data_IF_450603585841
#
_entry.id   IF_450603585841
#
_cell.length_a   1.000
_cell.length_b   1.000
_cell.length_c   1.000
_cell.angle_alpha   90.00
_cell.angle_beta   90.00
_cell.angle_gamma   90.00
#
_symmetry.space_group_name_H-M   'P 1'
#
loop_
_entity.id
_entity.type
_entity.pdbx_description
1 polymer ?
#
# COMPACT_ATOMS: atom_id res chain seq x y z
N UNK A 1 -35.35 -53.45 -56.87
CA UNK A 1 -34.66 -54.30 -55.22
C UNK A 1 -33.18 -53.49 -55.42
N UNK A 2 -32.50 -53.72 -56.49
CA UNK A 2 -31.02 -53.13 -56.76
C UNK A 2 -31.36 -51.80 -56.49
N UNK A 3 -32.01 -50.85 -57.20
CA UNK A 3 -32.28 -49.42 -56.93
C UNK A 3 -32.90 -48.65 -55.99
N UNK A 4 -33.54 -49.49 -55.04
CA UNK A 4 -34.17 -49.37 -54.02
C UNK A 4 -32.95 -49.32 -52.71
N UNK A 5 -31.72 -50.33 -52.85
CA UNK A 5 -30.85 -50.45 -51.92
C UNK A 5 -29.88 -49.41 -52.47
N UNK A 6 -29.49 -49.04 -54.06
CA UNK A 6 -28.92 -47.63 -54.29
C UNK A 6 -29.76 -46.14 -53.33
N UNK A 7 -30.76 -46.25 -53.40
CA UNK A 7 -31.52 -45.31 -52.49
C UNK A 7 -31.34 -45.17 -51.63
N UNK A 8 -31.93 -46.27 -50.86
CA UNK A 8 -31.34 -46.63 -48.85
C UNK A 8 -29.68 -46.24 -48.55
N UNK A 9 -29.51 -46.85 -49.70
CA UNK A 9 -27.83 -46.20 -48.81
C UNK A 9 -27.16 -45.17 -49.64
N UNK A 10 -28.30 -44.16 -50.36
CA UNK A 10 -27.47 -42.89 -50.61
C UNK A 10 -28.17 -42.04 -49.68
N UNK A 11 -29.02 -42.53 -49.16
CA UNK A 11 -30.47 -41.62 -47.95
C UNK A 11 -29.49 -41.88 -46.51
N UNK A 12 -28.93 -42.96 -46.55
CA UNK A 12 -27.99 -42.97 -45.25
C UNK A 12 -27.20 -42.30 -45.20
N UNK A 13 -26.18 -42.20 -45.92
CA UNK A 13 -25.47 -41.43 -46.21
C UNK A 13 -25.40 -39.54 -46.16
N UNK A 14 -26.34 -39.10 -47.15
CA UNK A 14 -27.08 -38.28 -46.81
C UNK A 14 -27.48 -37.76 -45.19
N UNK A 15 -28.02 -38.55 -44.97
CA UNK A 15 -28.55 -38.45 -43.71
C UNK A 15 -27.45 -37.93 -42.38
N UNK A 16 -26.55 -38.77 -42.64
CA UNK A 16 -25.18 -38.86 -41.73
C UNK A 16 -24.34 -37.59 -42.24
N UNK A 17 -24.38 -36.96 -43.33
CA UNK A 17 -23.56 -35.72 -43.99
C UNK A 17 -24.30 -34.79 -43.13
N UNK A 18 -26.05 -34.98 -43.50
CA UNK A 18 -26.49 -33.62 -42.58
C UNK A 18 -26.62 -33.34 -41.10
N UNK A 19 -26.22 -34.52 -40.47
CA UNK A 19 -26.25 -34.94 -39.10
C UNK A 19 -24.60 -33.95 -38.69
N UNK A 20 -23.73 -34.28 -39.59
CA UNK A 20 -22.27 -33.91 -39.40
C UNK A 20 -22.69 -32.72 -39.87
N UNK A 21 -23.01 -31.83 -40.79
CA UNK A 21 -22.86 -30.58 -41.03
C UNK A 21 -23.54 -29.60 -39.80
N UNK A 22 -24.74 -30.19 -39.61
CA UNK A 22 -25.32 -29.73 -38.25
C UNK A 22 -24.75 -29.91 -36.79
N UNK A 23 -23.95 -30.50 -36.80
CA UNK A 23 -23.06 -30.81 -35.20
C UNK A 23 -21.92 -29.95 -35.41
N UNK A 24 -21.36 -29.44 -36.85
CA UNK A 24 -20.53 -28.48 -37.33
C UNK A 24 -20.53 -27.52 -36.17
N UNK A 25 -21.97 -26.81 -36.70
CA UNK A 25 -21.92 -25.74 -36.48
C UNK A 25 -22.47 -25.02 -35.25
N UNK A 26 -21.22 -24.22 -35.07
CA UNK A 26 -21.34 -23.52 -33.56
C UNK A 26 -21.35 -21.85 -33.17
N UNK A 27 -21.96 -21.50 -32.61
CA UNK A 27 -21.79 -20.17 -32.27
C UNK A 27 -21.19 -19.30 -31.44
N UNK A 28 -20.36 -18.63 -31.75
CA UNK A 28 -19.53 -17.65 -30.72
C UNK A 28 -20.00 -16.50 -30.47
N UNK A 29 -20.39 -15.66 -29.22
CA UNK A 29 -20.55 -14.21 -29.02
C UNK A 29 -19.37 -13.49 -29.37
N UNK A 30 -19.72 -12.15 -29.45
CA UNK A 30 -18.79 -11.61 -29.61
C UNK A 30 -17.44 -10.72 -28.48
N UNK A 31 -17.57 -11.39 -27.14
CA UNK A 31 -16.51 -11.58 -26.55
C UNK A 31 -15.62 -12.71 -26.55
N UNK A 32 -16.08 -13.98 -26.87
CA UNK A 32 -15.75 -14.80 -26.67
C UNK A 32 -14.51 -15.51 -28.21
N UNK A 33 -13.90 -16.11 -27.52
CA UNK A 33 -12.85 -17.04 -28.97
C UNK A 33 -12.61 -17.91 -29.01
N UNK A 34 -12.71 -18.57 -29.93
CA UNK A 34 -12.43 -19.91 -30.17
C UNK A 34 -10.87 -20.29 -30.32
N UNK A 35 -10.43 -20.69 -29.66
CA UNK A 35 -8.85 -21.63 -30.15
C UNK A 35 -9.31 -23.26 -30.39
N UNK A 36 -9.15 -22.99 -32.12
CA UNK A 36 -9.21 -24.57 -32.72
C UNK A 36 -8.15 -25.11 -32.59
N UNK A 37 -7.95 -26.85 -32.30
CA UNK A 37 -6.85 -27.61 -32.59
C UNK A 37 -7.26 -28.16 -33.71
N UNK A 38 -6.64 -28.96 -34.67
CA UNK A 38 -7.07 -30.22 -34.87
C UNK A 38 -6.06 -30.95 -35.25
N UNK A 39 -6.22 -32.35 -34.87
CA UNK A 39 -5.40 -33.64 -34.46
C UNK A 39 -4.11 -33.35 -33.71
N UNK A 40 -4.62 -32.60 -32.74
CA UNK A 40 -3.22 -32.13 -31.61
C UNK A 40 -2.83 -31.21 -31.77
N UNK A 41 -2.79 -30.73 -33.23
CA UNK A 41 -1.90 -28.89 -33.94
C UNK A 41 -2.75 -27.96 -33.84
N UNK A 42 -2.22 -26.75 -33.32
CA UNK A 42 -3.12 -25.47 -33.27
C UNK A 42 -3.28 -25.50 -34.88
N UNK A 43 -4.70 -25.02 -35.18
CA UNK A 43 -4.95 -24.73 -36.57
C UNK A 43 -5.42 -23.01 -36.45
N UNK A 44 -6.03 -22.80 -36.04
CA UNK A 44 -6.11 -20.85 -35.71
C UNK A 44 -7.13 -20.34 -34.95
N UNK A 45 -7.14 -19.71 -34.45
CA UNK A 45 -8.00 -18.44 -33.38
C UNK A 45 -9.24 -17.86 -34.34
N UNK A 46 -10.27 -18.83 -33.84
CA UNK A 46 -11.59 -18.27 -34.76
C UNK A 46 -12.44 -17.27 -34.31
N UNK A 47 -12.50 -16.48 -35.17
CA UNK A 47 -13.47 -15.11 -34.24
C UNK A 47 -15.10 -15.08 -33.84
N UNK A 48 -15.64 -14.23 -33.67
CA UNK A 48 -16.64 -14.46 -32.89
C UNK A 48 -17.92 -14.63 -34.08
N UNK A 49 -19.00 -14.69 -34.16
CA UNK A 49 -20.23 -15.30 -34.85
C UNK A 49 -20.40 -17.04 -35.36
N UNK A 50 -20.55 -16.98 -36.12
CA UNK A 50 -20.71 -18.50 -37.23
C UNK A 50 -19.26 -18.88 -37.27
N UNK A 51 -19.04 -20.58 -36.29
CA UNK A 51 -17.79 -21.08 -36.20
C UNK A 51 -17.67 -22.81 -36.59
N UNK A 52 -17.47 -22.93 -37.98
CA UNK A 52 -17.70 -24.21 -38.15
C UNK A 52 -16.56 -25.36 -37.61
N UNK A 53 -16.75 -26.20 -36.72
CA UNK A 53 -15.62 -26.75 -36.24
C UNK A 53 -16.44 -28.55 -36.18
N UNK A 54 -15.12 -29.00 -37.31
CA UNK A 54 -15.68 -30.54 -37.80
C UNK A 54 -15.74 -31.42 -36.75
N UNK A 55 -16.89 -31.75 -35.74
CA UNK A 55 -16.61 -33.01 -35.19
C UNK A 55 -16.05 -34.37 -35.18
N UNK A 56 -14.78 -34.63 -34.29
CA UNK A 56 -13.58 -36.22 -34.47
C UNK A 56 -12.93 -35.55 -35.00
N UNK A 57 -12.46 -34.39 -35.79
CA UNK A 57 -11.11 -34.11 -35.69
C UNK A 57 -10.13 -32.70 -35.46
N UNK A 58 -11.55 -31.41 -35.18
CA UNK A 58 -10.89 -30.17 -34.53
C UNK A 58 -12.08 -30.51 -33.27
N UNK A 59 -11.27 -29.64 -32.39
CA UNK A 59 -11.71 -29.47 -31.30
C UNK A 59 -11.30 -28.02 -30.73
N UNK A 60 -12.22 -27.20 -29.91
CA UNK A 60 -12.50 -26.12 -29.65
C UNK A 60 -12.67 -26.09 -28.58
N UNK A 61 -11.42 -24.65 -27.95
CA UNK A 61 -11.52 -24.74 -26.57
C UNK A 61 -11.85 -22.75 -26.63
N UNK A 62 -13.10 -22.43 -25.81
CA UNK A 62 -13.61 -21.27 -25.90
C UNK A 62 -12.81 -20.40 -24.59
N UNK A 63 -12.52 -19.13 -25.02
CA UNK A 63 -12.03 -18.00 -23.83
C UNK A 63 -12.76 -16.55 -24.13
N UNK A 64 -12.48 -16.55 -22.76
CA UNK A 64 -13.37 -15.32 -22.73
C UNK A 64 -12.56 -13.90 -22.45
N UNK A 65 -12.55 -12.76 -23.53
CA UNK A 65 -11.88 -11.72 -23.67
C UNK A 65 -11.76 -10.91 -22.47
N UNK A 66 -13.02 -10.76 -22.03
CA UNK A 66 -13.34 -9.98 -20.90
C UNK A 66 -12.39 -9.73 -19.56
N UNK A 67 -12.60 -8.53 -19.12
CA UNK A 67 -12.31 -8.81 -17.74
C UNK A 67 -12.32 -9.55 -16.61
N UNK A 68 -11.73 -10.30 -15.84
CA UNK A 68 -12.01 -11.47 -15.04
C UNK A 68 -11.24 -10.54 -13.80
N UNK A 69 -11.90 -11.10 -12.01
CA UNK A 69 -11.65 -10.29 -11.08
C UNK A 69 -10.92 -11.71 -10.66
N UNK A 70 -9.85 -12.10 -10.01
CA UNK A 70 -9.29 -12.85 -9.70
C UNK A 70 -8.87 -12.76 -8.18
N UNK A 71 -9.31 -13.56 -7.25
CA UNK A 71 -9.20 -13.46 -6.09
C UNK A 71 -7.79 -13.86 -5.77
N UNK A 72 -6.83 -13.32 -4.72
CA UNK A 72 -5.51 -13.76 -4.26
C UNK A 72 -6.05 -14.53 -2.97
N UNK A 73 -5.30 -15.83 -3.18
CA UNK A 73 -5.67 -16.36 -1.12
C UNK A 73 -4.63 -15.45 -0.43
N UNK A 74 -5.12 -15.15 0.66
CA UNK A 74 -4.77 -14.73 1.95
C UNK A 74 -3.23 -14.89 1.85
N UNK A 75 -2.15 -13.73 2.81
CA UNK A 75 -0.86 -14.33 2.72
C UNK A 75 -0.78 -13.96 4.40
N UNK A 76 0.15 -14.82 5.22
CA UNK A 76 0.56 -14.49 6.39
C UNK A 76 1.57 -13.86 6.32
N UNK A 77 2.18 -12.54 6.68
CA UNK A 77 3.27 -11.83 6.70
C UNK A 77 3.69 -11.62 7.96
N UNK A 78 4.86 -12.00 8.15
CA UNK A 78 5.14 -11.18 9.27
C UNK A 78 5.92 -10.12 9.24
N UNK A 79 5.12 -8.95 9.69
CA UNK A 79 6.18 -7.29 9.74
C UNK A 79 7.70 -7.75 10.58
N UNK A 80 8.34 -6.93 10.11
CA UNK A 80 9.61 -6.68 10.76
C UNK A 80 9.38 -6.43 12.53
N UNK A 81 7.85 -5.66 12.60
CA UNK A 81 7.92 -5.74 14.34
C UNK A 81 7.05 -6.55 14.75
N UNK A 82 7.55 -8.07 14.27
CA UNK A 82 7.26 -9.12 14.61
C UNK A 82 5.68 -9.27 14.84
N UNK A 83 4.77 -8.31 14.25
CA UNK A 83 3.17 -8.70 13.97
C UNK A 83 2.85 -9.37 12.68
N UNK A 84 2.33 -10.27 13.12
CA UNK A 84 1.40 -11.32 12.31
C UNK A 84 0.49 -10.41 10.85
N UNK A 85 0.32 -9.64 9.81
CA UNK A 85 -0.57 -9.08 9.04
C UNK A 85 -1.04 -10.08 7.94
N UNK A 86 -2.54 -10.50 7.75
CA UNK A 86 -3.33 -11.44 6.75
C UNK A 86 -3.14 -9.75 5.93
N UNK A 87 -2.69 -10.18 4.27
CA UNK A 87 -2.81 -9.62 3.63
C UNK A 87 -3.74 -9.91 2.39
N UNK A 88 -4.94 -9.64 1.63
CA UNK A 88 -5.75 -9.87 0.73
C UNK A 88 -5.42 -9.01 -0.71
N UNK A 89 -5.00 -9.57 -1.41
CA UNK A 89 -5.34 -8.51 -2.96
C UNK A 89 -5.68 -9.52 -3.82
N UNK A 90 -7.38 -8.65 -4.60
CA UNK A 90 -7.76 -8.72 -6.14
C UNK A 90 -6.84 -8.36 -7.32
N UNK A 91 -6.88 -9.45 -8.56
CA UNK A 91 -6.18 -9.15 -9.13
C UNK A 91 -7.17 -9.04 -10.59
N UNK A 92 -7.61 -7.59 -11.57
CA UNK A 92 -8.35 -7.85 -12.63
C UNK A 92 -7.49 -7.71 -13.88
N UNK A 93 -7.60 -8.99 -14.64
CA UNK A 93 -7.18 -9.39 -15.92
C UNK A 93 -8.11 -9.75 -16.71
N UNK A 94 -7.55 -9.96 -18.16
CA UNK A 94 -8.09 -10.29 -19.18
C UNK A 94 -7.72 -11.03 -20.06
N UNK A 95 -7.84 -11.69 -21.29
CA UNK A 95 -7.22 -12.96 -22.13
C UNK A 95 -6.99 -11.54 -23.02
N UNK A 96 -5.58 -11.10 -23.54
CA UNK A 96 -5.31 -10.42 -24.95
C UNK A 96 -5.04 -11.20 -25.38
N UNK A 97 -4.07 -12.53 -25.89
CA UNK A 97 -4.45 -13.63 -26.83
C UNK A 97 -4.48 -15.14 -26.44
N UNK A 98 -6.00 -15.34 -26.69
CA UNK A 98 -6.44 -16.80 -26.40
C UNK A 98 -5.46 -18.01 -27.10
N UNK A 99 -4.72 -17.69 -28.07
CA UNK A 99 -3.46 -19.03 -28.73
C UNK A 99 -2.14 -19.02 -27.14
N UNK A 100 -2.27 -18.00 -27.29
CA UNK A 100 -0.84 -18.12 -26.26
C UNK A 100 -1.67 -18.66 -24.52
N UNK A 101 -2.76 -18.12 -23.82
CA UNK A 101 -3.04 -18.61 -23.16
C UNK A 101 -3.38 -19.98 -22.74
N UNK A 102 -3.68 -20.45 -23.65
CA UNK A 102 -4.05 -22.00 -23.87
C UNK A 102 -3.41 -22.72 -24.21
N UNK A 103 -2.00 -22.58 -25.02
CA UNK A 103 -1.08 -23.46 -25.91
C UNK A 103 0.27 -23.37 -24.69
N UNK A 104 0.25 -21.89 -24.06
CA UNK A 104 1.87 -21.92 -23.24
C UNK A 104 1.71 -22.21 -21.82
N UNK A 105 0.01 -22.24 -21.27
CA UNK A 105 0.06 -22.30 -20.07
C UNK A 105 -0.82 -23.29 -19.80
N UNK A 106 -0.71 -24.51 -19.11
CA UNK A 106 -2.01 -25.69 -18.90
C UNK A 106 -3.63 -25.01 -18.14
N UNK A 107 -3.43 -23.76 -17.22
CA UNK A 107 -4.16 -23.57 -16.52
C UNK A 107 -3.34 -21.99 -15.87
N UNK A 108 -4.13 -20.95 -17.07
CA UNK A 108 -3.93 -19.33 -16.83
C UNK A 108 -4.26 -19.02 -15.84
N UNK A 109 -5.44 -18.91 -15.28
CA UNK A 109 -6.25 -18.82 -14.15
C UNK A 109 -5.09 -18.46 -12.23
N UNK A 110 -4.57 -20.41 -12.26
CA UNK A 110 -3.61 -20.84 -11.37
C UNK A 110 -2.42 -20.68 -11.58
N UNK A 111 -2.04 -20.09 -12.88
CA UNK A 111 -0.78 -19.42 -13.31
C UNK A 111 -0.42 -18.07 -13.23
N UNK A 112 -1.44 -17.49 -12.95
CA UNK A 112 -1.49 -16.27 -12.78
C UNK A 112 -1.73 -15.44 -11.39
N UNK A 113 -2.26 -16.53 -10.76
CA UNK A 113 -2.87 -16.44 -9.04
C UNK A 113 -1.50 -16.92 -8.48
N UNK A 114 -0.70 -17.82 -8.83
CA UNK A 114 0.56 -17.83 -8.06
C UNK A 114 1.28 -16.86 -8.45
N UNK A 115 1.32 -16.54 -10.07
CA UNK A 115 2.53 -15.43 -9.91
C UNK A 115 2.06 -13.99 -9.13
N UNK A 116 0.67 -13.45 -8.98
CA UNK A 116 0.17 -12.71 -8.18
C UNK A 116 1.00 -12.89 -6.42
N UNK A 117 0.57 -14.14 -6.06
CA UNK A 117 0.83 -14.86 -4.36
C UNK A 117 2.53 -14.54 -4.48
N UNK A 118 3.37 -14.90 -4.78
CA UNK A 118 4.71 -14.88 -4.97
C UNK A 118 5.33 -13.29 -5.34
N UNK A 119 4.59 -12.46 -6.08
CA UNK A 119 5.07 -11.51 -6.48
C UNK A 119 4.61 -10.46 -5.45
N UNK A 120 3.32 -10.83 -4.46
CA UNK A 120 2.96 -10.01 -3.03
C UNK A 120 3.82 -10.44 -2.22
N UNK A 121 4.15 -11.73 -1.87
CA UNK A 121 5.32 -12.15 -1.00
C UNK A 121 6.67 -11.28 -1.31
N UNK A 122 6.87 -10.69 -2.72
CA UNK A 122 8.46 -10.45 -2.45
C UNK A 122 8.11 -8.82 -2.54
N UNK A 123 7.29 -8.23 -2.97
CA UNK A 123 7.15 -6.64 -2.97
C UNK A 123 6.49 -6.76 -1.21
N UNK A 124 5.94 -7.34 -0.67
CA UNK A 124 5.78 -7.23 1.16
C UNK A 124 6.88 -8.09 2.23
N UNK A 125 7.98 -8.53 1.30
CA UNK A 125 9.41 -8.76 2.05
C UNK A 125 10.41 -7.55 1.57
N UNK A 126 9.94 -6.25 0.54
CA UNK A 126 11.16 -5.68 -0.23
C UNK A 126 10.66 -4.34 0.18
N UNK A 127 9.38 -4.10 0.16
CA UNK A 127 8.68 -2.56 1.28
C UNK A 127 8.32 -2.80 1.99
N UNK A 128 9.55 -2.92 2.89
CA UNK A 128 9.58 -2.46 4.10
C UNK A 128 9.15 -0.94 4.45
N UNK A 129 7.97 -0.66 5.85
CA UNK A 129 7.46 0.50 5.97
C UNK A 129 8.60 1.44 6.66
N UNK A 130 9.73 0.90 6.63
CA UNK A 130 11.27 1.56 7.08
C UNK A 130 11.82 2.68 6.11
N UNK A 131 11.50 2.24 4.89
CA UNK A 131 11.87 3.78 4.11
C UNK A 131 11.13 4.77 4.25
N UNK A 132 9.86 4.62 4.40
CA UNK A 132 8.58 6.17 4.59
C UNK A 132 8.85 6.29 6.45
N UNK A 133 8.82 5.20 7.45
CA UNK A 133 9.62 5.49 8.47
C UNK A 133 10.63 6.41 8.95
N UNK A 134 12.20 5.82 8.05
CA UNK A 134 13.21 6.41 8.15
C UNK A 134 13.37 7.66 7.10
N UNK A 135 12.48 8.23 6.26
CA UNK A 135 11.74 9.65 5.72
C UNK A 135 11.36 10.04 6.57
N UNK A 136 10.33 10.27 7.34
CA UNK A 136 9.90 10.88 8.58
C UNK A 136 10.79 10.96 9.52
N UNK A 137 11.69 10.08 10.06
CA UNK A 137 12.32 10.69 11.49
C UNK A 137 13.05 10.77 11.41
N UNK A 138 14.01 10.98 9.84
CA UNK A 138 14.95 12.05 9.07
C UNK A 138 15.15 13.34 8.95
N UNK A 139 13.38 13.54 8.49
CA UNK A 139 12.81 14.77 8.32
C UNK A 139 12.47 15.33 9.47
N UNK A 140 12.33 14.91 10.96
CA UNK A 140 11.74 15.36 11.84
C UNK A 140 12.99 15.70 12.49
N UNK A 141 13.98 14.97 12.59
CA UNK A 141 15.61 15.52 13.06
C UNK A 141 15.93 16.68 12.32
N UNK A 142 15.96 16.59 10.95
CA UNK A 142 16.43 17.90 10.46
C UNK A 142 15.65 19.40 10.82
N UNK A 143 14.31 18.98 11.10
CA UNK A 143 13.42 20.04 11.41
C UNK A 143 13.92 20.46 13.02
N UNK A 144 14.28 19.38 13.82
CA UNK A 144 14.38 19.53 15.44
C UNK A 144 16.00 20.68 14.97
N UNK A 145 16.94 20.00 14.83
CA UNK A 145 18.24 20.88 14.36
C UNK A 145 18.33 22.15 14.00
N UNK A 146 17.58 22.21 13.23
CA UNK A 146 17.34 23.41 12.82
C UNK A 146 16.59 24.63 13.26
N UNK A 147 15.51 24.04 14.43
CA UNK A 147 14.62 24.82 15.51
C UNK A 147 15.61 25.23 16.59
N UNK A 148 16.18 24.13 16.80
CA UNK A 148 17.39 24.85 17.97
C UNK A 148 18.63 25.46 17.54
N UNK A 149 18.67 25.24 15.91
CA UNK A 149 19.59 26.62 15.61
C UNK A 149 19.40 28.11 15.51
N UNK A 150 18.13 28.06 15.49
CA UNK A 150 17.19 29.39 14.95
C UNK A 150 16.75 29.95 16.51
N UNK A 151 16.27 28.73 17.40
CA UNK A 151 16.46 29.29 18.71
C UNK A 151 17.80 29.98 19.18
N UNK A 152 18.66 29.09 19.56
CA UNK A 152 20.18 29.35 19.76
C UNK A 152 20.93 30.82 19.36
N UNK A 153 20.34 31.17 18.05
CA UNK A 153 20.46 32.58 17.41
C UNK A 153 19.77 33.68 18.25
N UNK A 154 18.20 33.51 18.23
CA UNK A 154 17.47 34.06 18.82
C UNK A 154 18.06 34.18 20.33
N UNK A 155 17.87 33.84 21.30
CA UNK A 155 17.96 33.89 22.28
C UNK A 155 19.83 34.25 22.59
N UNK A 156 21.04 34.29 21.32
CA UNK A 156 22.09 35.43 21.45
C UNK A 156 21.96 36.20 21.54
N UNK A 157 20.79 36.76 20.04
CA UNK A 157 20.37 37.60 19.69
C UNK A 157 19.50 38.89 20.85
N UNK A 158 18.51 38.17 21.56
CA UNK A 158 18.19 38.60 22.73
C UNK A 158 19.49 38.73 24.40
N UNK A 159 19.97 37.97 24.04
CA UNK A 159 21.19 37.99 25.44
C UNK A 159 22.23 39.15 24.91
N UNK A 160 22.39 39.96 23.65
CA UNK A 160 23.15 40.75 23.23
C UNK A 160 22.12 42.36 23.23
N UNK A 161 21.76 42.34 23.16
CA UNK A 161 19.99 43.61 23.44
C UNK A 161 20.22 43.40 25.19
N UNK A 162 19.79 42.51 26.04
CA UNK A 162 19.96 43.10 27.10
C UNK A 162 21.47 42.89 27.98
N UNK A 163 22.42 42.82 27.38
CA UNK A 163 23.86 43.07 27.95
C UNK A 163 23.76 44.49 27.62
N UNK A 164 23.21 45.01 26.49
CA UNK A 164 23.35 46.80 25.95
C UNK A 164 22.72 47.47 26.57
N UNK A 165 21.55 47.08 26.86
CA UNK A 165 20.70 47.69 27.62
C UNK A 165 20.07 47.28 29.07
N UNK A 166 20.78 47.64 30.06
CA UNK A 166 20.94 47.05 31.11
C UNK A 166 19.26 47.58 32.14
N UNK A 167 18.54 48.36 31.76
CA UNK A 167 16.88 48.95 31.74
C UNK A 167 15.94 47.92 31.65
N UNK A 168 16.13 46.60 30.53
CA UNK A 168 15.59 46.01 30.15
C UNK A 168 15.87 44.72 31.03
N UNK A 169 16.30 44.35 31.23
CA UNK A 169 16.50 43.16 33.07
C UNK A 169 15.99 43.68 33.99
N UNK A 170 15.95 44.71 34.21
CA UNK A 170 14.41 45.28 35.10
C UNK A 170 13.55 44.84 35.16
N UNK A 171 12.78 45.35 33.67
CA UNK A 171 11.43 45.05 32.94
C UNK A 171 10.96 43.56 32.59
N UNK A 172 12.20 42.67 32.60
CA UNK A 172 12.34 41.51 32.42
C UNK A 172 12.04 41.22 33.62
N UNK A 173 12.49 41.35 34.81
CA UNK A 173 12.74 40.77 36.00
C UNK A 173 11.08 40.95 36.72
N UNK A 174 10.39 42.24 36.48
CA UNK A 174 9.24 42.74 37.22
C UNK A 174 8.09 41.67 36.33
N UNK A 175 8.85 41.55 34.88
CA UNK A 175 7.33 40.55 34.01
C UNK A 175 7.73 39.12 34.47
N UNK A 176 9.10 38.24 35.00
CA UNK A 176 9.13 37.27 35.18
C UNK A 176 8.36 37.31 36.87
N UNK A 177 8.53 37.99 38.22
CA UNK A 177 8.22 38.27 38.77
C UNK A 177 6.17 38.34 38.36
N UNK A 178 5.39 38.98 37.58
CA UNK A 178 4.33 38.95 37.61
C UNK A 178 3.90 37.82 36.95
N UNK A 179 4.48 37.07 36.33
CA UNK A 179 4.64 35.50 35.41
C UNK A 179 4.09 34.35 36.16
N UNK A 180 5.19 34.39 37.10
CA UNK A 180 5.40 33.46 38.21
C UNK A 180 4.29 33.77 39.55
N UNK A 181 3.86 35.17 40.00
CA UNK A 181 2.89 35.61 40.52
C UNK A 181 1.50 35.10 40.01
N UNK A 182 1.82 34.80 38.84
CA UNK A 182 0.03 34.35 37.79
C UNK A 182 0.17 33.35 37.30
N UNK A 183 0.64 32.28 37.52
CA UNK A 183 0.98 30.49 37.78
C UNK A 183 0.34 30.21 38.95
N UNK A 184 -0.32 29.11 38.93
CA UNK A 184 -1.05 28.34 40.39
C UNK A 184 0.06 27.58 41.12
N UNK A 185 1.40 28.34 41.19
CA UNK A 185 2.31 27.91 42.66
C UNK A 185 2.13 28.87 43.44
N UNK A 186 1.65 28.53 44.35
CA UNK A 186 1.41 29.53 45.87
C UNK A 186 2.06 29.61 46.71
N UNK A 187 3.57 29.71 45.90
CA UNK A 187 5.13 29.73 47.09
C UNK A 187 5.71 31.17 46.36
N UNK A 188 4.97 32.29 47.09
CA UNK A 188 5.67 33.42 46.97
C UNK A 188 7.36 33.49 47.33
N UNK A 189 8.35 33.35 46.32
CA UNK A 189 9.72 33.52 46.84
C UNK A 189 10.09 34.86 46.17
N UNK A 190 10.02 35.59 47.01
CA UNK A 190 10.56 37.01 47.13
C UNK A 190 12.24 36.70 46.81
N UNK A 191 12.49 37.05 46.26
CA UNK A 191 14.26 37.22 46.73
C UNK A 191 14.57 38.60 47.04
N UNK A 192 15.18 38.45 48.77
CA UNK A 192 15.18 39.58 49.13
C UNK A 192 16.87 39.75 48.99
N UNK A 193 17.14 41.24 48.40
CA UNK A 193 18.49 41.51 48.08
C UNK A 193 19.30 41.26 49.41
N UNK A 194 20.51 40.52 49.42
CA UNK A 194 21.13 40.57 50.71
C UNK A 194 21.77 41.78 51.18
N UNK A 195 21.64 43.14 50.46
CA UNK A 195 22.12 44.52 51.39
C UNK A 195 21.06 44.51 52.47
N UNK A 196 19.53 44.44 51.85
CA UNK A 196 18.59 44.63 52.71
C UNK A 196 18.70 43.74 54.10
N UNK A 197 18.89 42.42 54.10
CA UNK A 197 19.73 41.81 55.18
C UNK A 197 20.49 41.51 55.85
N UNK A 198 21.63 42.48 55.39
CA UNK A 198 22.77 42.72 56.38
C UNK A 198 22.39 43.23 57.57
N UNK A 199 21.12 44.15 57.95
CA UNK A 199 21.21 45.15 59.10
C UNK A 199 20.61 44.42 59.76
N UNK A 200 19.59 43.51 58.92
CA UNK A 200 18.86 43.03 60.69
C UNK A 200 19.47 41.57 61.28
N UNK A 201 20.04 40.92 60.21
CA UNK A 201 20.77 39.79 60.75
C UNK A 201 21.72 40.27 61.70
N UNK A 202 22.43 41.08 61.71
CA UNK A 202 23.44 41.97 62.61
C UNK A 202 22.56 42.20 63.81
N UNK A 203 21.64 42.96 63.67
CA UNK A 203 20.78 43.32 65.00
C UNK A 203 20.20 42.29 65.71
N UNK A 204 19.88 41.01 64.94
CA UNK A 204 19.46 39.68 65.41
C UNK A 204 20.74 39.09 66.39
N UNK A 205 22.05 38.95 65.51
CA UNK A 205 23.26 38.35 66.18
C UNK A 205 23.34 39.00 67.81
N UNK A 206 23.71 40.46 67.45
CA UNK A 206 23.40 41.35 68.75
C UNK A 206 22.83 41.25 69.83
N UNK A 207 21.54 40.83 69.15
CA UNK A 207 20.11 40.51 71.01
C UNK A 207 20.34 39.40 71.50
N UNK A 208 21.32 38.36 70.42
CA UNK A 208 21.67 36.79 71.26
C UNK A 208 23.14 37.20 72.06
N UNK A 209 23.63 37.83 71.88
CA UNK A 209 25.04 38.26 72.98
C UNK A 209 24.39 38.76 74.51
N UNK A 210 23.47 39.32 74.61
CA UNK A 210 23.09 40.34 75.78
C UNK A 210 22.00 39.21 76.85
N UNK A 211 22.28 37.32 76.70
CA UNK A 211 21.65 36.84 78.39
C UNK A 211 22.75 36.37 78.42
N UNK A 212 24.23 36.37 78.84
CA UNK A 212 24.34 35.95 79.75
C UNK A 212 24.98 36.81 81.02
#
# INVERSE_FOLDING_TARGET
>A
MILDFVNMGLGSVLLLLMLLIFSALRILREYERGVVFQLGRFWKVKGPGLVLVIPGIQQMVRVDLRVVTLDVPPQDVISRDNVSVKVNAVVFFRVVDPQRAIIQVENFLMATSQLAQTTLRVVLGKHELDEMLAERERRAKVIHADGEKQAAAALLEAARMLSLQPEAMQLRYLQTMTQVAGDRASTLVFPLPMDLLGPLLTRVAKASEGKS
#
